data_IF_317230806588
#
_entry.id   IF_317230806588
#
_cell.length_a   1.000
_cell.length_b   1.000
_cell.length_c   1.000
_cell.angle_alpha   90.00
_cell.angle_beta   90.00
_cell.angle_gamma   90.00
#
_symmetry.space_group_name_H-M   'P 1'
#
loop_
_entity.id
_entity.type
_entity.pdbx_description
1 polymer ?
#
# COMPACT_ATOMS: atom_id res chain seq x y z
N UNK A 1 27.96 7.17 18.77
CA UNK A 1 28.13 6.54 17.47
C UNK A 1 27.09 7.39 17.03
N UNK A 2 27.48 8.04 15.82
CA UNK A 2 26.31 9.53 15.22
C UNK A 2 25.61 8.13 14.46
N UNK A 3 24.14 8.69 14.64
CA UNK A 3 23.02 7.81 13.63
C UNK A 3 22.67 8.94 12.79
N UNK A 4 23.13 8.82 11.73
CA UNK A 4 22.68 10.27 10.59
C UNK A 4 21.02 10.39 10.35
N UNK A 5 20.77 10.92 10.80
CA UNK A 5 19.42 11.58 10.57
C UNK A 5 19.06 12.95 10.48
N UNK A 6 18.36 13.95 9.58
CA UNK A 6 18.60 14.94 9.24
C UNK A 6 17.91 15.80 9.94
N UNK A 7 17.59 15.06 11.29
CA UNK A 7 17.16 16.16 12.59
C UNK A 7 18.30 16.54 13.33
N UNK A 8 19.50 15.56 12.84
CA UNK A 8 21.20 15.89 13.23
C UNK A 8 21.11 17.12 13.22
N UNK A 9 20.76 17.47 11.44
CA UNK A 9 21.02 18.87 10.83
C UNK A 9 20.08 19.60 11.01
N UNK A 10 19.23 19.56 11.74
CA UNK A 10 17.97 20.87 11.94
C UNK A 10 18.74 21.27 13.70
N UNK A 11 19.88 20.08 14.21
CA UNK A 11 20.22 21.20 15.57
C UNK A 11 21.00 22.49 15.45
N UNK A 12 21.74 22.29 14.08
CA UNK A 12 22.21 23.79 13.94
C UNK A 12 21.29 24.78 13.03
N UNK A 13 21.03 25.37 14.09
CA UNK A 13 20.12 26.45 13.84
C UNK A 13 21.57 27.89 12.75
N UNK A 14 21.44 27.85 11.55
CA UNK A 14 22.43 28.35 10.99
C UNK A 14 22.01 28.23 9.58
N UNK A 15 21.03 28.72 8.84
CA UNK A 15 20.58 28.61 7.64
C UNK A 15 21.35 29.12 6.65
N UNK A 16 21.98 27.38 6.32
CA UNK A 16 22.92 26.99 5.15
C UNK A 16 21.70 25.86 4.60
N UNK A 17 21.29 26.01 3.23
CA UNK A 17 21.25 24.92 2.56
C UNK A 17 21.98 23.72 2.64
N UNK A 18 21.78 22.72 3.29
CA UNK A 18 23.13 21.75 3.47
C UNK A 18 22.62 20.65 2.30
N UNK A 19 23.80 20.01 1.26
CA UNK A 19 23.82 19.33 0.51
C UNK A 19 24.47 18.22 0.68
N UNK A 20 24.11 16.84 1.04
CA UNK A 20 24.29 16.31 1.50
C UNK A 20 24.55 14.84 0.51
N UNK A 21 25.51 13.78 0.56
CA UNK A 21 25.00 12.48 -0.30
C UNK A 21 24.58 11.01 0.63
N UNK A 22 23.69 9.92 -0.24
CA UNK A 22 23.53 9.06 0.49
C UNK A 22 23.11 8.18 -0.43
N UNK A 23 24.05 7.03 -0.30
CA UNK A 23 23.85 6.20 -1.55
C UNK A 23 21.93 5.46 -2.14
N UNK A 24 21.13 5.26 -1.39
CA UNK A 24 19.55 5.11 -1.53
C UNK A 24 18.59 6.05 -0.95
N UNK A 25 17.91 6.61 -1.78
CA UNK A 25 16.66 7.38 -1.47
C UNK A 25 15.54 6.15 -0.74
N UNK A 26 14.75 6.02 0.28
CA UNK A 26 13.38 5.59 -0.04
C UNK A 26 12.45 6.55 0.76
N UNK A 27 11.41 6.86 -0.31
CA UNK A 27 10.48 7.58 -0.01
C UNK A 27 9.05 7.46 0.19
N UNK A 28 8.22 7.83 1.18
CA UNK A 28 6.78 7.44 0.81
C UNK A 28 6.36 6.70 2.43
N UNK A 29 4.95 5.90 2.08
CA UNK A 29 4.65 6.07 3.58
C UNK A 29 3.93 4.26 3.43
N UNK A 30 3.62 3.42 4.41
CA UNK A 30 2.99 1.68 3.83
C UNK A 30 3.63 0.95 4.42
N UNK A 31 3.20 -0.66 4.22
CA UNK A 31 3.62 -1.58 4.85
C UNK A 31 4.69 -1.79 3.86
N UNK A 32 4.74 -2.44 2.75
CA UNK A 32 5.79 -2.50 1.96
C UNK A 32 7.25 -1.57 1.62
N UNK A 33 6.83 -0.12 1.74
CA UNK A 33 7.83 0.43 1.99
C UNK A 33 8.66 0.11 3.06
N UNK A 34 8.20 0.14 4.47
CA UNK A 34 8.45 -0.09 5.59
C UNK A 34 8.85 -1.38 5.55
N UNK A 35 8.51 -2.47 4.81
CA UNK A 35 9.32 -3.96 5.08
C UNK A 35 10.56 -3.65 4.26
N UNK A 36 10.42 -2.70 3.37
CA UNK A 36 11.91 -3.05 2.25
C UNK A 36 12.89 -2.18 3.22
N UNK A 37 12.66 -0.72 3.84
CA UNK A 37 13.40 -0.15 4.08
C UNK A 37 14.28 -1.32 5.44
N UNK A 38 13.22 -2.03 6.32
CA UNK A 38 13.61 -2.47 7.40
C UNK A 38 14.99 -3.64 7.36
N UNK A 39 14.19 -4.39 5.83
CA UNK A 39 15.65 -5.53 4.91
C UNK A 39 16.56 -4.76 5.04
N UNK A 40 16.35 -3.47 4.16
CA UNK A 40 18.06 -2.47 3.73
C UNK A 40 18.90 -2.64 4.83
N UNK A 41 17.61 -1.90 5.87
CA UNK A 41 18.24 -1.14 7.37
C UNK A 41 19.09 -2.61 8.17
N UNK A 42 19.05 -4.00 8.31
CA UNK A 42 19.54 -4.88 8.98
C UNK A 42 20.77 -5.43 7.85
N UNK A 43 20.99 -4.89 6.25
CA UNK A 43 21.83 -6.25 5.51
C UNK A 43 22.55 -4.87 5.12
N UNK A 44 21.85 -4.05 5.27
CA UNK A 44 23.36 -2.73 4.26
C UNK A 44 23.91 -1.62 5.59
N UNK A 45 24.59 -0.63 5.46
CA UNK A 45 25.29 0.54 5.95
C UNK A 45 24.20 1.14 6.38
N UNK A 46 24.52 1.48 7.49
CA UNK A 46 22.91 2.46 8.02
C UNK A 46 22.84 3.90 7.26
N UNK A 47 24.25 4.46 7.38
CA UNK A 47 24.77 5.95 6.69
C UNK A 47 24.64 5.81 5.05
N UNK A 48 23.96 4.41 4.69
CA UNK A 48 23.84 4.94 3.09
C UNK A 48 22.31 5.13 2.53
N UNK A 49 21.38 4.91 3.92
CA UNK A 49 20.26 4.87 3.50
C UNK A 49 19.74 6.33 3.85
N UNK A 50 19.04 6.63 3.32
CA UNK A 50 17.57 7.92 3.68
C UNK A 50 16.44 7.44 3.84
N UNK A 51 15.34 7.61 4.95
CA UNK A 51 13.80 7.32 4.51
C UNK A 51 13.23 8.33 4.90
N UNK A 52 12.75 9.07 3.84
CA UNK A 52 12.03 10.19 3.82
C UNK A 52 10.87 9.77 3.67
N UNK A 53 9.64 10.44 4.44
CA UNK A 53 8.01 10.12 4.59
C UNK A 53 7.92 11.80 4.94
N UNK A 54 6.60 12.17 4.16
CA UNK A 54 5.61 13.24 4.34
C UNK A 54 5.27 14.01 5.50
N UNK A 55 4.77 12.39 6.31
CA UNK A 55 4.24 12.46 6.94
C UNK A 55 4.70 11.61 8.78
N UNK A 56 4.50 11.82 10.03
CA UNK A 56 4.84 10.56 10.64
C UNK A 56 4.38 9.72 10.78
N UNK A 57 5.10 8.21 10.50
CA UNK A 57 4.43 7.26 10.75
C UNK A 57 3.46 6.32 11.90
N UNK A 58 2.72 5.75 11.38
CA UNK A 58 1.67 5.42 12.40
C UNK A 58 1.68 3.84 12.63
N UNK A 59 0.96 3.33 13.67
CA UNK A 59 0.75 1.53 13.43
C UNK A 59 0.36 1.14 12.13
N UNK A 60 -0.25 1.86 11.72
CA UNK A 60 -1.21 2.04 10.36
C UNK A 60 -0.18 1.49 9.11
N UNK A 61 0.61 2.05 9.06
CA UNK A 61 1.55 1.82 8.56
C UNK A 61 2.81 0.78 8.30
N UNK A 62 1.89 0.21 9.10
CA UNK A 62 2.87 -1.20 9.55
C UNK A 62 2.89 -2.26 8.67
N UNK A 63 1.25 -2.48 8.26
CA UNK A 63 1.14 -4.03 7.54
C UNK A 63 -0.62 -3.71 7.31
N UNK A 64 -0.81 -4.30 6.34
CA UNK A 64 -2.38 -4.08 4.98
C UNK A 64 -3.05 -4.05 5.91
N UNK A 65 -4.71 -3.13 5.88
CA UNK A 65 -5.58 -3.35 6.63
C UNK A 65 -6.54 -3.66 5.44
N UNK A 66 -8.23 -3.88 5.87
CA UNK A 66 -9.04 -4.36 5.45
C UNK A 66 -9.02 -6.05 5.67
N UNK A 67 -10.51 -6.42 4.07
CA UNK A 67 -10.43 -8.08 4.12
C UNK A 67 -8.92 -8.23 3.19
N UNK A 68 -8.52 -9.70 3.27
CA UNK A 68 -7.51 -10.05 3.22
C UNK A 68 -7.22 -9.94 1.58
N UNK A 69 -5.67 -8.68 1.37
CA UNK A 69 -5.44 -8.53 -0.11
C UNK A 69 -4.67 -9.55 -0.81
N UNK A 70 -4.30 -11.11 -0.20
CA UNK A 70 -4.22 -12.14 -0.92
C UNK A 70 -5.31 -12.68 -1.76
N UNK A 71 -5.60 -12.88 -2.36
CA UNK A 71 -6.20 -13.82 -3.57
C UNK A 71 -6.03 -13.93 -5.01
N UNK A 72 -6.87 -14.88 -5.23
CA UNK A 72 -6.84 -15.90 -6.79
C UNK A 72 -5.48 -16.61 -6.69
N UNK A 73 -5.55 -17.27 -7.54
CA UNK A 73 -4.46 -18.60 -7.59
C UNK A 73 -3.36 -17.88 -7.97
N UNK A 74 -2.65 -17.06 -8.78
CA UNK A 74 -1.41 -16.46 -9.58
C UNK A 74 -0.51 -15.83 -7.90
N UNK A 75 -1.78 -14.68 -7.40
CA UNK A 75 -1.15 -14.66 -5.98
C UNK A 75 -0.73 -15.10 -4.65
N UNK A 76 -1.33 -15.68 -4.84
CA UNK A 76 -1.65 -17.48 -3.63
C UNK A 76 -0.20 -18.56 -4.01
N UNK A 77 -0.35 -18.52 -5.21
CA UNK A 77 0.76 -19.48 -5.64
C UNK A 77 1.88 -18.80 -5.30
N UNK A 78 2.57 -17.55 -5.92
CA UNK A 78 3.73 -16.21 -5.66
C UNK A 78 3.55 -16.09 -4.00
N UNK A 79 2.92 -16.39 -3.01
CA UNK A 79 3.18 -15.86 -1.40
C UNK A 79 3.48 -17.03 -0.93
N UNK A 80 2.83 -18.26 -1.38
CA UNK A 80 3.13 -19.68 -0.94
C UNK A 80 4.84 -20.25 -1.55
N UNK A 81 5.31 -19.81 -2.53
CA UNK A 81 6.85 -20.28 -2.85
C UNK A 81 7.78 -19.48 -2.47
N UNK A 82 7.02 -17.97 -1.43
CA UNK A 82 8.25 -17.05 -1.05
C UNK A 82 8.37 -17.13 0.89
N UNK A 83 6.91 -17.14 1.56
CA UNK A 83 6.66 -17.10 2.83
C UNK A 83 5.74 -18.10 3.46
N UNK A 84 5.46 -19.30 2.52
CA UNK A 84 5.10 -20.56 3.06
C UNK A 84 5.92 -22.01 3.42
N UNK A 85 6.43 -22.39 3.91
CA UNK A 85 6.62 -24.00 3.96
C UNK A 85 6.55 -24.88 3.27
N UNK A 86 6.93 -25.45 1.92
CA UNK A 86 6.23 -25.88 1.17
C UNK A 86 5.13 -27.35 1.57
N UNK A 87 4.99 -27.55 2.88
CA UNK A 87 4.78 -28.44 3.30
C UNK A 87 2.78 -28.00 3.70
N UNK A 88 2.74 -26.37 4.15
CA UNK A 88 1.50 -25.99 4.43
C UNK A 88 1.05 -25.51 3.13
N UNK A 89 -0.33 -25.04 3.00
CA UNK A 89 -1.02 -24.54 2.22
C UNK A 89 -1.65 -23.47 3.00
N UNK A 90 -2.10 -22.12 2.03
CA UNK A 90 -2.62 -21.43 2.99
C UNK A 90 -4.29 -21.60 2.34
N UNK A 91 -5.07 -21.38 3.67
CA UNK A 91 -6.33 -21.82 3.78
C UNK A 91 -7.45 -20.77 2.52
N UNK A 92 -7.85 -21.66 2.20
CA UNK A 92 -8.72 -20.40 0.67
C UNK A 92 -10.30 -20.49 1.52
N UNK A 93 -10.69 -19.29 1.33
CA UNK A 93 -12.08 -18.61 1.72
C UNK A 93 -12.63 -18.24 0.82
N UNK A 94 -14.10 -18.42 0.18
CA UNK A 94 -15.03 -18.32 -0.05
C UNK A 94 -15.79 -17.07 -0.21
N UNK A 95 -16.38 -16.73 -1.25
CA UNK A 95 -17.02 -14.67 -1.36
C UNK A 95 -18.50 -15.18 -1.51
N UNK A 96 -19.17 -13.86 -0.31
CA UNK A 96 -20.98 -14.34 -0.64
C UNK A 96 -20.94 -12.85 -0.48
N UNK A 97 -22.59 -12.81 -1.26
CA UNK A 97 -23.17 -11.03 -1.28
C UNK A 97 -24.77 -11.58 -0.82
N UNK A 98 -24.81 -10.31 0.15
CA UNK A 98 -26.41 -9.87 0.47
C UNK A 98 -26.94 -9.82 -0.26
N UNK A 99 -28.36 -10.65 -0.51
CA UNK A 99 -29.14 -10.13 -1.95
C UNK A 99 -30.66 -10.90 -1.00
N UNK A 100 -31.80 -10.55 -1.04
CA UNK A 100 -33.21 -11.10 -0.31
C UNK A 100 -33.20 -11.60 1.30
N UNK A 101 -33.10 -11.00 1.75
CA UNK A 101 -32.22 -11.16 3.30
C UNK A 101 -31.47 -12.19 3.43
N UNK A 102 -30.78 -12.72 2.60
CA UNK A 102 -30.05 -13.56 3.07
C UNK A 102 -28.32 -13.97 2.14
N UNK A 103 -26.84 -14.34 2.77
CA UNK A 103 -26.17 -14.51 2.00
C UNK A 103 -25.98 -15.48 0.89
N UNK A 104 -25.56 -15.36 -0.29
CA UNK A 104 -25.53 -16.02 -1.50
C UNK A 104 -23.82 -15.84 -1.88
N UNK A 105 -23.57 -17.19 -2.96
CA UNK A 105 -22.52 -17.69 -3.48
C UNK A 105 -22.81 -17.46 -4.89
N UNK A 106 -21.34 -16.18 -5.23
CA UNK A 106 -21.27 -15.81 -6.65
C UNK A 106 -20.83 -17.09 -7.28
N UNK A 107 -21.38 -16.89 -8.85
CA UNK A 107 -21.52 -17.77 -9.52
C UNK A 107 -22.64 -19.10 -9.21
N UNK A 108 -23.72 -18.41 -8.56
CA UNK A 108 -24.79 -19.11 -8.39
C UNK A 108 -25.95 -18.65 -9.43
N UNK A 109 -27.31 -19.21 -9.16
CA UNK A 109 -28.62 -18.70 -9.87
C UNK A 109 -28.97 -17.09 -9.20
N UNK A 110 -28.90 -16.23 -8.16
CA UNK A 110 -28.62 -15.46 -7.68
C UNK A 110 -27.53 -14.48 -8.38
N UNK A 111 -27.79 -12.59 -8.98
CA UNK A 111 -26.90 -11.81 -9.45
C UNK A 111 -26.50 -10.77 -7.96
N UNK A 112 -25.74 -10.73 -7.63
CA UNK A 112 -25.05 -9.71 -6.61
C UNK A 112 -25.52 -8.17 -7.87
N UNK A 113 -25.55 -6.92 -7.12
CA UNK A 113 -25.52 -6.02 -7.43
C UNK A 113 -24.28 -5.23 -8.23
N UNK A 114 -24.59 -4.84 -9.08
CA UNK A 114 -23.22 -4.29 -10.15
C UNK A 114 -21.98 -4.14 -9.08
N UNK A 115 -20.73 -5.01 -9.62
CA UNK A 115 -19.53 -4.67 -8.58
C UNK A 115 -18.41 -3.74 -9.29
N UNK A 116 -18.35 -2.25 -8.48
CA UNK A 116 -17.66 -1.17 -9.00
C UNK A 116 -16.29 -1.34 -8.75
N UNK A 117 -15.47 -0.57 -9.30
CA UNK A 117 -14.10 -0.30 -9.03
C UNK A 117 -13.19 -1.84 -8.55
N UNK A 118 -12.55 -2.06 -7.25
CA UNK A 118 -11.87 -2.90 -7.22
C UNK A 118 -12.87 -4.43 -6.84
N UNK A 119 -13.90 -3.98 -6.51
CA UNK A 119 -15.15 -5.24 -6.11
C UNK A 119 -14.65 -7.05 -6.36
N UNK A 120 -14.34 -6.66 -7.73
CA UNK A 120 -14.14 -8.01 -8.47
C UNK A 120 -13.29 -8.72 -7.97
N UNK A 121 -12.26 -7.73 -7.78
CA UNK A 121 -10.91 -8.68 -6.59
C UNK A 121 -11.49 -9.69 -5.65
N UNK A 122 -11.95 -9.22 -4.76
CA UNK A 122 -12.57 -9.89 -3.72
C UNK A 122 -13.81 -10.63 -3.96
N UNK A 123 -14.19 -11.21 -5.35
CA UNK A 123 -14.80 -12.28 -5.72
C UNK A 123 -13.64 -13.57 -5.81
N UNK A 124 -12.70 -13.37 -5.97
CA UNK A 124 -11.54 -14.52 -5.76
C UNK A 124 -11.47 -15.13 -4.43
N UNK A 125 -10.65 -16.50 -4.45
CA UNK A 125 -10.83 -16.97 -3.10
C UNK A 125 -9.72 -16.42 -2.71
N UNK A 126 -10.14 -15.80 -1.51
CA UNK A 126 -8.94 -15.63 -0.33
C UNK A 126 -8.09 -16.27 0.24
N UNK A 127 -6.60 -16.10 0.37
CA UNK A 127 -5.88 -16.70 1.21
C UNK A 127 -5.70 -16.02 2.38
N UNK A 128 -5.05 -16.40 3.42
CA UNK A 128 -4.91 -16.06 4.64
C UNK A 128 -3.24 -15.54 4.95
N UNK A 129 -3.00 -14.26 4.52
CA UNK A 129 -1.21 -14.11 4.75
C UNK A 129 -0.82 -14.49 6.09
N UNK A 130 0.24 -15.21 6.74
CA UNK A 130 0.40 -15.16 7.97
C UNK A 130 1.22 -13.61 8.00
N UNK A 131 1.06 -12.21 8.51
CA UNK A 131 1.50 -10.99 8.78
C UNK A 131 2.45 -10.60 9.72
N UNK A 132 2.98 -12.06 10.44
CA UNK A 132 3.79 -12.12 11.29
C UNK A 132 5.08 -12.59 10.89
N UNK A 133 4.78 -13.23 9.94
CA UNK A 133 5.90 -13.50 8.79
C UNK A 133 6.58 -12.66 7.81
N UNK A 134 5.59 -12.03 7.60
CA UNK A 134 5.84 -11.09 6.31
C UNK A 134 6.48 -9.71 6.67
N UNK A 135 5.80 -8.97 8.21
CA UNK A 135 5.95 -7.83 9.05
C UNK A 135 5.91 -8.44 9.86
N UNK A 136 7.40 -9.13 10.89
CA UNK A 136 8.00 -9.39 11.67
C UNK A 136 8.14 -8.02 12.98
N UNK A 137 8.08 -6.53 12.51
CA UNK A 137 8.10 -6.02 13.53
C UNK A 137 6.69 -5.39 13.85
N UNK A 138 6.05 -5.80 13.40
CA UNK A 138 4.32 -5.02 13.52
C UNK A 138 4.10 -5.29 15.23
N UNK A 139 4.30 -6.22 15.58
CA UNK A 139 3.86 -6.66 17.46
C UNK A 139 5.04 -5.95 18.12
N UNK A 140 6.10 -5.00 17.62
CA UNK A 140 6.67 -4.46 18.48
C UNK A 140 7.03 -3.40 18.71
N UNK A 141 6.42 -2.84 19.96
CA UNK A 141 5.62 -1.33 20.37
C UNK A 141 7.42 -0.59 20.11
N UNK A 142 8.47 -0.69 20.43
CA UNK A 142 9.25 -0.03 20.05
C UNK A 142 9.74 0.29 18.86
N UNK A 143 9.57 -0.79 18.10
CA UNK A 143 9.71 -0.48 16.48
C UNK A 143 9.74 0.85 16.00
N UNK A 144 8.46 1.20 15.94
CA UNK A 144 7.73 2.36 15.54
C UNK A 144 8.39 3.59 16.44
N UNK A 145 8.28 3.91 17.36
CA UNK A 145 8.92 4.66 17.65
C UNK A 145 10.70 4.72 17.40
N UNK A 146 11.55 4.15 17.56
CA UNK A 146 12.27 4.08 16.36
C UNK A 146 12.43 4.42 15.16
N UNK A 147 11.68 3.47 14.21
CA UNK A 147 11.65 4.46 12.88
C UNK A 147 11.34 5.86 12.89
N UNK A 148 10.39 6.50 13.50
CA UNK A 148 10.31 7.37 13.45
C UNK A 148 11.20 8.62 14.25
N UNK A 149 12.07 8.28 14.89
CA UNK A 149 13.62 8.52 14.82
C UNK A 149 14.20 8.64 13.94
N UNK A 150 14.69 7.36 13.24
CA UNK A 150 15.38 7.58 11.87
C UNK A 150 14.88 7.96 10.79
N UNK A 151 13.53 7.75 11.03
CA UNK A 151 12.60 8.18 9.46
C UNK A 151 13.03 10.55 9.39
N UNK A 152 13.50 10.81 8.39
CA UNK A 152 13.12 12.35 7.72
C UNK A 152 11.57 12.51 7.36
N UNK A 153 11.07 13.00 8.11
CA UNK A 153 9.77 13.47 8.13
C UNK A 153 9.79 14.94 7.78
N UNK A 154 9.67 14.95 6.38
CA UNK A 154 9.59 15.97 5.52
C UNK A 154 9.05 16.40 3.55
N UNK A 155 8.43 17.31 3.90
CA UNK A 155 8.14 17.10 1.98
C UNK A 155 9.14 17.74 1.04
N UNK A 156 8.85 16.61 -0.25
CA UNK A 156 10.02 16.99 -1.07
C UNK A 156 8.99 18.03 -1.74
N UNK A 157 10.03 18.86 -2.33
CA UNK A 157 9.64 20.37 -3.38
C UNK A 157 10.05 19.74 -4.46
N UNK A 158 11.17 18.83 -4.61
CA UNK A 158 11.76 18.85 -6.08
C UNK A 158 12.85 17.25 -6.45
N UNK A 159 12.44 16.91 -7.47
CA UNK A 159 13.40 15.39 -7.58
C UNK A 159 13.82 15.93 -8.90
N UNK A 160 15.19 16.05 -9.19
CA UNK A 160 15.98 15.72 -10.57
C UNK A 160 16.67 15.02 -10.67
N UNK A 161 17.06 14.70 -11.69
CA UNK A 161 17.84 13.60 -12.72
C UNK A 161 19.35 14.32 -13.20
N UNK A 162 19.98 13.94 -12.34
CA UNK A 162 21.67 14.30 -12.20
C UNK A 162 22.29 13.64 -13.20
N UNK A 163 22.88 14.51 -14.40
CA UNK A 163 23.81 13.62 -15.61
C UNK A 163 24.77 12.50 -15.04
N UNK A 164 24.95 11.35 -15.78
CA UNK A 164 26.08 10.25 -14.90
C UNK A 164 27.11 10.73 -15.22
N UNK A 165 27.99 10.85 -13.99
CA UNK A 165 29.38 10.45 -14.34
C UNK A 165 29.71 9.26 -13.57
N UNK A 166 30.30 8.71 -15.19
CA UNK A 166 30.90 7.18 -14.91
C UNK A 166 31.86 7.19 -14.33
N UNK A 167 33.01 8.24 -14.00
CA UNK A 167 34.14 8.31 -13.20
C UNK A 167 34.56 8.05 -11.77
N UNK A 168 33.46 8.26 -11.41
CA UNK A 168 33.22 8.55 -10.10
C UNK A 168 32.42 7.07 -9.20
N UNK A 169 33.40 7.10 -8.49
CA UNK A 169 32.64 5.85 -6.78
C UNK A 169 31.58 5.78 -6.31
N UNK A 170 31.18 6.90 -6.09
CA UNK A 170 29.64 7.58 -6.04
C UNK A 170 28.97 8.30 -7.02
N UNK A 171 28.04 7.38 -7.54
CA UNK A 171 26.97 7.86 -8.62
C UNK A 171 26.28 8.76 -8.42
N UNK A 172 26.17 10.12 -8.72
CA UNK A 172 25.14 11.20 -8.33
C UNK A 172 24.02 11.24 -9.40
N UNK A 173 22.89 10.41 -9.46
CA UNK A 173 22.00 10.38 -10.40
C UNK A 173 20.79 10.90 -10.01
N UNK A 174 20.52 11.33 -8.46
CA UNK A 174 19.30 12.01 -8.17
C UNK A 174 19.48 13.04 -7.48
N UNK A 175 18.88 14.15 -7.14
CA UNK A 175 18.97 15.56 -6.42
C UNK A 175 17.49 15.12 -5.86
N UNK A 176 17.38 15.57 -5.08
CA UNK A 176 15.87 15.48 -4.11
C UNK A 176 16.54 16.96 -3.27
N UNK A 177 14.97 17.48 -3.68
CA UNK A 177 15.22 18.97 -2.81
C UNK A 177 14.11 18.77 -1.72
N UNK A 178 13.88 19.24 -0.60
CA UNK A 178 13.28 19.25 0.41
C UNK A 178 12.38 20.54 0.12
N UNK A 179 11.26 20.74 0.86
CA UNK A 179 10.92 22.02 1.18
C UNK A 179 11.31 23.26 2.19
N UNK A 180 11.93 22.82 3.17
CA UNK A 180 13.13 23.49 3.74
C UNK A 180 13.93 24.32 2.61
N UNK A 181 14.34 23.61 1.96
CA UNK A 181 15.82 23.73 1.09
C UNK A 181 16.59 23.04 1.13
N UNK A 182 16.91 22.20 2.11
CA UNK A 182 17.99 20.90 2.09
C UNK A 182 17.58 20.04 0.51
N UNK A 183 19.19 19.51 0.43
CA UNK A 183 19.48 18.87 -0.52
C UNK A 183 19.94 17.51 -0.51
N UNK A 184 19.51 16.78 -1.07
CA UNK A 184 20.24 15.03 -0.85
C UNK A 184 20.28 14.74 -2.33
N UNK A 185 21.89 13.94 -3.20
CA UNK A 185 22.22 13.89 -3.93
C UNK A 185 22.07 12.06 -3.50
N UNK A 186 21.34 10.83 -4.41
CA UNK A 186 21.88 9.78 -3.94
C UNK A 186 21.85 9.17 -5.78
N UNK A 187 22.23 7.12 -5.35
CA UNK A 187 22.53 7.03 -6.15
C UNK A 187 20.98 6.13 -6.77
N UNK A 188 20.40 5.81 -5.84
CA UNK A 188 19.28 5.07 -5.92
C UNK A 188 18.25 5.65 -5.30
N UNK A 189 16.85 5.65 -5.95
CA UNK A 189 15.56 6.89 -5.46
C UNK A 189 14.75 5.28 -5.96
N UNK A 190 13.95 4.89 -4.56
CA UNK A 190 12.76 3.78 -4.44
C UNK A 190 12.07 4.71 -4.05
N UNK A 191 11.10 4.97 -4.86
CA UNK A 191 9.42 5.61 -4.41
C UNK A 191 8.54 4.12 -3.88
N UNK A 192 7.87 4.63 -2.94
CA UNK A 192 6.82 3.74 -2.05
C UNK A 192 5.92 4.86 -2.07
N UNK A 193 5.99 5.71 -2.49
CA UNK A 193 4.48 6.87 -2.39
C UNK A 193 3.43 6.54 -3.54
N UNK A 194 2.57 6.86 -3.84
CA UNK A 194 1.83 6.67 -5.01
C UNK A 194 2.40 7.64 -6.02
N UNK A 195 2.04 6.53 -7.29
CA UNK A 195 3.01 7.33 -8.38
C UNK A 195 2.52 8.66 -8.59
N UNK A 196 1.31 9.00 -8.25
CA UNK A 196 0.47 10.71 -9.33
C UNK A 196 1.71 11.91 -8.21
N UNK A 197 1.97 11.04 -7.09
CA UNK A 197 2.56 12.25 -6.15
C UNK A 197 3.99 12.21 -6.82
N UNK A 198 4.60 11.28 -7.20
CA UNK A 198 5.64 11.58 -8.30
C UNK A 198 5.86 12.47 -9.23
N UNK A 199 4.94 12.73 -10.09
CA UNK A 199 4.69 13.33 -11.33
C UNK A 199 4.36 15.40 -10.40
N UNK A 200 4.34 15.20 -9.28
CA UNK A 200 4.27 16.21 -8.47
C UNK A 200 5.26 16.84 -8.25
N UNK A 201 6.29 16.12 -7.74
CA UNK A 201 7.61 16.31 -7.75
C UNK A 201 8.89 16.50 -8.62
N UNK A 202 8.28 15.89 -9.90
CA UNK A 202 9.88 15.60 -11.27
C UNK A 202 8.83 16.07 -11.76
N UNK A 203 9.75 16.35 -13.20
CA UNK A 203 9.50 16.40 -14.73
C UNK A 203 9.49 15.02 -15.30
N UNK A 204 8.29 14.70 -15.27
CA UNK A 204 7.85 13.21 -15.51
C UNK A 204 7.89 13.30 -17.25
N UNK A 205 7.54 14.08 -17.90
CA UNK A 205 7.94 13.95 -19.26
C UNK A 205 9.22 13.81 -19.59
N UNK A 206 10.41 14.25 -18.91
CA UNK A 206 11.60 13.93 -19.57
C UNK A 206 12.07 12.73 -18.90
N UNK A 207 11.77 12.00 -18.51
CA UNK A 207 11.71 10.91 -17.48
C UNK A 207 11.10 9.00 -18.00
N UNK A 208 10.03 9.67 -18.17
CA UNK A 208 9.17 8.23 -19.04
C UNK A 208 8.49 8.29 -20.23
N UNK A 209 8.56 7.63 -20.55
CA UNK A 209 8.16 7.14 -22.02
C UNK A 209 6.58 7.18 -21.81
N UNK A 210 6.15 7.42 -23.44
CA UNK A 210 4.82 7.55 -23.24
C UNK A 210 3.50 6.32 -22.71
N UNK A 211 4.49 4.88 -22.92
CA UNK A 211 3.81 3.84 -22.55
C UNK A 211 3.61 4.01 -21.06
N UNK A 212 4.63 4.43 -20.22
CA UNK A 212 4.72 5.01 -18.95
C UNK A 212 3.85 5.84 -18.20
N UNK A 213 3.66 6.54 -19.64
CA UNK A 213 2.49 7.83 -19.23
C UNK A 213 1.13 7.16 -19.22
N UNK A 214 1.26 6.54 -20.40
CA UNK A 214 -0.45 5.53 -20.17
C UNK A 214 -0.59 4.68 -18.98
N UNK A 215 0.61 3.69 -19.07
CA UNK A 215 0.06 2.93 -17.41
C UNK A 215 -0.51 3.84 -16.61
N UNK A 216 0.23 4.85 -15.97
CA UNK A 216 0.22 5.57 -15.13
C UNK A 216 -1.14 6.51 -15.18
N UNK A 217 -1.90 6.93 -16.24
CA UNK A 217 -3.08 7.48 -16.56
C UNK A 217 -3.95 6.80 -15.72
N UNK A 218 -4.22 5.24 -16.16
CA UNK A 218 -4.92 3.81 -15.90
C UNK A 218 -5.29 4.24 -13.91
N UNK A 219 -4.16 4.71 -13.71
CA UNK A 219 -4.30 4.24 -12.13
C UNK A 219 -4.91 5.31 -10.86
N UNK A 220 -5.47 6.48 -10.90
CA UNK A 220 -5.73 7.29 -10.61
C UNK A 220 -6.99 7.86 -10.09
N UNK A 221 -7.67 6.61 -10.31
CA UNK A 221 -9.54 6.70 -10.39
C UNK A 221 -9.85 6.70 -8.80
N UNK A 222 -9.18 5.71 -8.29
CA UNK A 222 -9.71 4.92 -7.13
C UNK A 222 -9.35 5.56 -5.91
N UNK A 223 -10.17 5.42 -4.73
CA UNK A 223 -9.51 5.38 -3.18
C UNK A 223 -9.99 4.48 -2.10
N UNK A 224 -9.26 3.82 -1.54
CA UNK A 224 -9.95 2.81 -0.58
C UNK A 224 -10.21 3.80 0.80
N UNK A 225 -11.51 3.24 1.70
CA UNK A 225 -11.86 3.49 2.85
C UNK A 225 -12.19 2.22 3.46
N UNK A 226 -10.72 2.31 4.59
CA UNK A 226 -11.20 1.14 5.74
C UNK A 226 -11.83 1.34 6.51
N UNK A 227 -12.49 0.09 7.13
CA UNK A 227 -13.26 0.31 8.62
C UNK A 227 -13.10 -1.09 9.36
N UNK A 228 -12.73 -0.73 10.39
CA UNK A 228 -12.44 -1.52 11.57
C UNK A 228 -13.60 -1.41 12.43
N UNK A 229 -14.06 -2.46 13.18
CA UNK A 229 -15.17 -2.74 14.18
C UNK A 229 -14.38 -3.84 15.26
N UNK A 230 -14.86 -4.04 16.58
CA UNK A 230 -15.41 -4.85 17.21
C UNK A 230 -16.70 -5.45 17.29
N UNK A 231 -17.40 -6.30 17.36
CA UNK A 231 -18.64 -6.89 17.55
C UNK A 231 -19.04 -8.05 18.42
N UNK A 232 -19.72 -8.41 19.14
CA UNK A 232 -20.70 -9.06 20.33
C UNK A 232 -21.22 -9.35 19.83
N UNK A 233 -21.88 -10.78 19.36
CA UNK A 233 -20.78 -11.58 20.23
C UNK A 233 -20.48 -11.95 18.92
N UNK A 234 -18.86 -12.31 19.07
CA UNK A 234 -17.68 -12.90 18.26
C UNK A 234 -18.92 -13.61 16.88
N UNK A 235 -18.28 -13.86 15.45
CA UNK A 235 -18.82 -13.83 15.01
C UNK A 235 -17.07 -14.90 14.21
N UNK A 236 -17.19 -16.04 14.58
CA UNK A 236 -16.08 -17.02 13.12
C UNK A 236 -16.62 -17.24 12.25
N UNK A 237 -17.28 -16.70 10.94
CA UNK A 237 -17.41 -17.48 9.68
C UNK A 237 -16.44 -16.49 8.58
N UNK A 238 -15.73 -17.48 8.24
CA UNK A 238 -14.70 -17.45 7.72
C UNK A 238 -14.66 -16.49 6.10
N UNK A 239 -16.05 -16.51 5.60
CA UNK A 239 -16.05 -16.46 4.01
C UNK A 239 -15.64 -14.40 3.50
N UNK A 240 -15.19 -13.82 2.76
CA UNK A 240 -15.37 -12.62 2.47
C UNK A 240 -16.92 -12.70 2.20
N UNK A 241 -17.21 -11.39 2.53
CA UNK A 241 -19.09 -10.76 2.51
C UNK A 241 -19.18 -9.77 1.89
N UNK A 242 -20.29 -9.52 0.91
CA UNK A 242 -20.34 -8.28 0.27
C UNK A 242 -21.51 -7.47 1.07
N UNK A 243 -21.91 -6.55 1.51
CA UNK A 243 -22.88 -5.49 1.67
C UNK A 243 -23.46 -4.29 1.19
N UNK A 244 -24.42 -4.27 0.01
CA UNK A 244 -24.57 -3.98 -0.80
C UNK A 244 -25.13 -2.30 0.04
N UNK A 245 -24.57 -1.36 -0.65
CA UNK A 245 -24.67 0.43 -0.24
C UNK A 245 -25.93 1.24 -0.58
N UNK A 246 -26.29 0.14 -1.76
CA UNK A 246 -28.05 0.42 -1.98
C UNK A 246 -28.32 -0.43 -2.52
N UNK A 247 -30.29 -1.12 -2.69
CA UNK A 247 -30.39 -1.80 -3.40
C UNK A 247 -31.87 -0.92 -4.76
N UNK A 248 -31.19 0.20 -4.97
CA UNK A 248 -31.63 0.84 -5.47
C UNK A 248 -31.02 1.77 -6.35
N UNK A 249 -29.07 1.85 -6.13
CA UNK A 249 -28.68 2.82 -6.94
C UNK A 249 -27.45 2.02 -6.93
N UNK A 250 -26.31 2.09 -7.94
CA UNK A 250 -25.46 1.46 -8.45
C UNK A 250 -24.17 2.29 -7.59
N UNK A 251 -24.30 1.99 -5.89
CA UNK A 251 -23.10 2.51 -5.43
C UNK A 251 -22.21 1.71 -4.61
N UNK A 252 -22.13 0.20 -5.62
CA UNK A 252 -21.05 -0.91 -5.19
C UNK A 252 -21.69 -1.54 -3.53
N UNK A 253 -20.65 -1.49 -2.99
CA UNK A 253 -20.30 -2.96 -1.75
C UNK A 253 -19.57 -2.39 -0.94
N UNK A 254 -20.15 -2.45 0.56
CA UNK A 254 -18.80 -2.65 1.78
C UNK A 254 -18.33 -4.21 1.60
N UNK A 255 -17.31 -4.45 1.19
CA UNK A 255 -16.39 -5.91 1.53
C UNK A 255 -15.74 -6.16 2.81
N UNK A 256 -16.45 -7.18 3.32
CA UNK A 256 -16.04 -7.39 4.77
C UNK A 256 -15.10 -8.90 4.79
N UNK A 257 -14.33 -8.86 5.90
CA UNK A 257 -14.15 -10.26 6.59
C UNK A 257 -14.49 -10.07 7.77
N UNK A 258 -14.42 -11.45 8.63
CA UNK A 258 -14.08 -11.88 10.12
C UNK A 258 -13.05 -11.97 10.57
N UNK A 259 -12.80 -11.37 11.59
CA UNK A 259 -11.46 -12.10 12.54
C UNK A 259 -11.42 -12.22 13.77
N UNK A 260 -12.27 -13.33 14.44
CA UNK A 260 -12.72 -13.69 15.49
C UNK A 260 -13.66 -12.47 15.79
N UNK A 261 -13.55 -11.53 16.95
CA UNK A 261 -14.09 -10.18 17.14
C UNK A 261 -14.47 -9.24 16.81
N UNK A 262 -13.53 -9.66 15.55
CA UNK A 262 -13.41 -8.11 14.65
C UNK A 262 -14.10 -8.58 13.42
N UNK A 263 -14.47 -7.03 12.45
CA UNK A 263 -14.90 -7.13 11.66
C UNK A 263 -13.75 -6.27 10.32
N UNK A 264 -13.10 -6.23 9.34
CA UNK A 264 -12.53 -5.13 8.82
C UNK A 264 -13.29 -5.14 7.35
N UNK A 265 -13.83 -3.71 6.84
CA UNK A 265 -14.38 -3.82 5.91
C UNK A 265 -13.47 -2.63 4.70
N UNK A 266 -13.77 -2.60 3.55
CA UNK A 266 -13.23 -1.83 2.45
C UNK A 266 -14.74 -1.63 1.47
N UNK A 267 -14.71 -0.04 1.14
CA UNK A 267 -15.43 0.01 0.29
C UNK A 267 -14.47 1.33 -0.65
N UNK A 268 -14.75 1.35 -1.93
CA UNK A 268 -13.99 2.17 -3.12
C UNK A 268 -14.93 3.22 -3.26
N UNK A 269 -13.82 4.00 -3.45
CA UNK A 269 -14.57 5.54 -4.08
C UNK A 269 -13.85 5.92 -5.28
N UNK A 270 -14.60 6.56 -5.98
CA UNK A 270 -13.63 7.86 -6.96
C UNK A 270 -13.20 8.75 -5.91
N UNK A 271 -11.79 8.98 -6.55
CA UNK A 271 -11.03 9.69 -5.86
C UNK A 271 -10.86 11.28 -6.19
N UNK A 272 -11.41 11.74 -7.48
CA UNK A 272 -11.82 13.08 -7.56
C UNK A 272 -13.38 13.50 -6.81
N UNK A 273 -13.92 12.71 -6.40
CA UNK A 273 -15.42 13.10 -5.96
C UNK A 273 -15.64 13.19 -4.47
N UNK A 274 -14.34 12.25 -3.67
CA UNK A 274 -14.68 12.44 -2.43
C UNK A 274 -14.28 13.23 -1.06
N UNK A 275 -15.06 13.50 -0.62
CA UNK A 275 -14.59 14.51 0.24
C UNK A 275 -15.04 13.84 1.52
N UNK A 276 -14.78 15.14 3.13
CA UNK A 276 -15.18 14.41 4.13
C UNK A 276 -16.51 14.18 4.42
N UNK A 277 -17.65 14.95 3.78
CA UNK A 277 -18.94 14.85 3.92
C UNK A 277 -19.34 12.82 3.21
N UNK A 278 -18.82 12.79 2.25
CA UNK A 278 -19.30 11.93 1.86
C UNK A 278 -18.78 10.54 2.33
N UNK A 279 -17.45 10.84 2.70
CA UNK A 279 -17.05 9.81 3.86
C UNK A 279 -17.89 9.38 5.19
N UNK A 280 -18.15 10.45 5.52
CA UNK A 280 -19.01 10.12 6.77
C UNK A 280 -20.50 9.45 6.36
N UNK A 281 -20.99 9.71 5.46
CA UNK A 281 -22.29 9.26 4.67
C UNK A 281 -22.17 7.91 4.59
N UNK A 282 -20.84 7.61 3.70
CA UNK A 282 -20.48 6.71 3.59
C UNK A 282 -20.12 5.14 4.78
N UNK A 283 -19.90 5.50 5.88
CA UNK A 283 -19.41 5.33 7.28
C UNK A 283 -20.94 4.70 7.70
N UNK A 284 -21.90 5.74 7.66
CA UNK A 284 -22.88 5.56 7.87
C UNK A 284 -24.46 4.88 8.07
N UNK A 285 -23.97 4.81 6.60
CA UNK A 285 -24.44 3.28 5.27
C UNK A 285 -23.80 2.39 6.02
N UNK A 286 -22.72 2.30 6.14
CA UNK A 286 -22.10 0.98 6.61
C UNK A 286 -22.35 0.34 8.17
N UNK A 287 -22.75 0.90 8.81
CA UNK A 287 -22.94 0.73 10.07
C UNK A 287 -24.67 -0.16 10.24
N UNK A 288 -25.00 0.95 9.31
CA UNK A 288 -27.45 1.04 9.56
C UNK A 288 -27.13 -0.39 8.70
N UNK A 289 -26.66 -0.72 7.91
CA UNK A 289 -26.63 -1.69 7.26
C UNK A 289 -26.00 -3.16 7.78
N UNK A 290 -25.15 -2.96 8.40
CA UNK A 290 -24.10 -4.13 9.26
C UNK A 290 -24.99 -4.35 10.20
N UNK A 291 -25.47 -3.54 10.86
CA UNK A 291 -26.62 -3.66 12.29
C UNK A 291 -27.89 -4.74 11.34
N UNK A 292 -28.42 -4.15 10.50
CA UNK A 292 -29.17 -4.91 10.06
C UNK A 292 -29.16 -6.29 9.18
N UNK A 293 -28.03 -6.06 8.43
CA UNK A 293 -27.65 -8.02 8.37
C UNK A 293 -27.23 -8.77 9.82
N UNK A 294 -26.70 -8.49 9.99
CA UNK A 294 -26.03 -8.94 11.48
C UNK A 294 -26.86 -8.58 12.84
N UNK A 295 -27.97 -8.52 12.78
CA UNK A 295 -29.15 -7.99 14.19
C UNK A 295 -28.37 -8.57 15.61
N UNK A 296 -27.58 -9.18 15.76
CA UNK A 296 -27.34 -10.44 16.93
C UNK A 296 -25.74 -9.54 17.10
N UNK A 297 -25.20 -9.25 15.92
CA UNK A 297 -23.75 -8.30 16.31
C UNK A 297 -23.63 -7.05 16.67
N UNK A 298 -23.60 -6.64 17.89
CA UNK A 298 -23.71 -5.14 18.05
C UNK A 298 -21.99 -4.82 17.57
N UNK A 299 -21.87 -3.39 17.34
CA UNK A 299 -20.94 -2.93 16.96
C UNK A 299 -20.50 -2.10 18.29
N UNK A 300 -19.23 -2.89 18.99
CA UNK A 300 -18.67 -1.76 19.95
C UNK A 300 -18.28 -0.59 19.24
N UNK A 301 -18.41 0.32 19.52
CA UNK A 301 -18.39 2.15 19.23
C UNK A 301 -17.14 2.05 19.61
N UNK A 302 -16.34 2.31 20.58
CA UNK A 302 -15.45 2.43 21.38
C UNK A 302 -13.87 1.66 20.77
N UNK A 303 -14.52 1.17 19.64
CA UNK A 303 -12.90 0.60 19.15
C UNK A 303 -13.29 0.52 17.31
N UNK A 304 -14.01 1.58 17.16
CA UNK A 304 -13.80 1.91 15.81
C UNK A 304 -12.67 2.87 15.39
N UNK A 305 -12.03 2.16 13.93
CA UNK A 305 -11.40 2.42 13.29
C UNK A 305 -11.82 3.17 11.92
N UNK A 306 -10.91 4.06 11.43
CA UNK A 306 -11.53 4.85 9.76
C UNK A 306 -10.25 5.09 9.39
N UNK A 307 -9.86 4.47 8.24
CA UNK A 307 -8.73 5.38 7.43
C UNK A 307 -8.98 4.87 6.09
N UNK A 308 -8.76 6.52 5.51
CA UNK A 308 -8.88 6.75 4.03
C UNK A 308 -7.93 6.64 3.27
N UNK A 309 -7.47 5.60 2.63
CA UNK A 309 -6.38 5.56 1.54
C UNK A 309 -6.67 6.13 0.25
N UNK A 310 -5.73 7.22 -0.23
CA UNK A 310 -5.81 8.29 -1.63
C UNK A 310 -5.29 7.19 -2.61
N UNK A 311 -5.00 6.07 -2.55
CA UNK A 311 -4.27 5.16 -2.93
C UNK A 311 -5.24 3.86 -2.71
N UNK A 312 -5.46 3.02 -3.46
CA UNK A 312 -6.20 1.65 -4.17
C UNK A 312 -5.55 0.76 -4.86
N UNK A 313 -5.51 -0.50 -4.43
CA UNK A 313 -4.68 -1.86 -5.79
C UNK A 313 -5.87 -1.06 -6.81
N UNK A 314 -4.86 -1.15 -8.16
CA UNK A 314 -5.98 -1.37 -9.60
C UNK A 314 -5.77 -2.99 -10.07
N UNK A 315 -6.95 -3.29 -10.41
CA UNK A 315 -7.03 -4.61 -11.06
C UNK A 315 -6.53 -4.90 -12.46
N UNK A 316 -6.73 -3.93 -13.52
CA UNK A 316 -6.41 -4.24 -14.73
C UNK A 316 -4.74 -3.30 -14.71
N UNK A 317 -3.77 -3.62 -14.14
CA UNK A 317 -2.49 -3.24 -14.40
C UNK A 317 -1.98 -3.49 -15.73
N UNK A 318 -2.10 -3.08 -16.97
CA UNK A 318 -1.37 -2.88 -18.08
C UNK A 318 0.35 -3.56 -18.31
N UNK A 319 0.75 -4.55 -17.42
CA UNK A 319 2.12 -4.14 -17.21
C UNK A 319 2.61 -5.17 -18.66
N UNK A 320 2.54 -5.06 -19.55
CA UNK A 320 2.17 -5.69 -20.97
C UNK A 320 3.26 -4.67 -21.90
N UNK A 321 2.93 -3.08 -21.27
CA UNK A 321 3.37 -2.51 -22.24
C UNK A 321 5.08 -2.23 -21.81
N UNK A 322 6.46 -2.50 -23.02
CA UNK A 322 7.47 -2.22 -22.44
C UNK A 322 7.79 -0.73 -22.07
N UNK A 323 7.38 -0.17 -20.78
CA UNK A 323 7.36 0.84 -20.48
C UNK A 323 9.16 0.51 -19.88
N UNK A 324 9.94 1.48 -20.44
CA UNK A 324 11.00 2.27 -19.44
C UNK A 324 10.82 3.37 -19.02
N UNK A 325 11.67 3.44 -17.61
CA UNK A 325 12.00 4.18 -16.29
C UNK A 325 13.46 3.91 -16.79
N UNK A 326 14.29 5.31 -15.88
CA UNK A 326 15.26 5.39 -15.83
C UNK A 326 15.98 4.05 -14.52
N UNK A 327 17.29 4.17 -15.14
CA UNK A 327 18.01 2.89 -14.29
C UNK A 327 18.09 3.64 -12.98
N UNK A 328 17.90 3.01 -11.85
CA UNK A 328 18.02 3.40 -10.41
C UNK A 328 16.74 4.08 -9.81
N UNK A 329 15.90 3.96 -10.74
CA UNK A 329 14.37 4.54 -10.13
C UNK A 329 13.77 3.38 -9.95
N UNK A 330 13.41 3.34 -8.68
CA UNK A 330 12.45 2.29 -8.49
C UNK A 330 11.13 2.14 -7.58
N UNK A 331 10.23 1.57 -7.68
CA UNK A 331 8.52 1.45 -7.47
C UNK A 331 8.62 0.59 -6.33
N UNK A 332 8.08 0.64 -5.42
CA UNK A 332 7.40 -0.31 -4.11
C UNK A 332 6.11 -0.12 -3.84
N UNK A 333 5.11 -0.93 -4.11
CA UNK A 333 3.94 -0.85 -3.71
C UNK A 333 2.93 -1.54 -4.37
N UNK A 334 1.35 -1.65 -3.89
CA UNK A 334 0.57 -2.34 -4.90
C UNK A 334 -0.05 -2.05 -5.79
N UNK A 335 0.80 -0.97 -6.82
CA UNK A 335 0.16 -0.68 -8.26
C UNK A 335 1.55 -0.15 -8.29
N UNK A 336 3.15 -0.97 -8.35
CA UNK A 336 4.37 -0.48 -8.45
C UNK A 336 4.41 -1.47 -9.93
N UNK A 337 4.77 -0.63 -11.00
CA UNK A 337 4.94 -1.36 -12.47
C UNK A 337 6.14 -2.77 -12.12
N UNK A 338 5.69 -3.88 -12.72
CA UNK A 338 6.23 -5.12 -12.45
C UNK A 338 6.56 -5.15 -13.92
N UNK A 339 7.59 -6.14 -14.42
CA UNK A 339 8.06 -6.50 -15.45
C UNK A 339 7.99 -8.11 -15.62
N UNK A 340 7.43 -8.51 -16.86
CA UNK A 340 7.96 -10.40 -17.40
C UNK A 340 7.02 -11.24 -16.42
N UNK A 341 7.43 -12.13 -15.93
CA UNK A 341 6.05 -12.98 -15.17
C UNK A 341 5.31 -12.75 -13.54
N UNK A 342 5.85 -11.51 -13.46
CA UNK A 342 5.25 -10.66 -12.17
C UNK A 342 4.05 -10.03 -12.67
N UNK A 343 3.77 -9.76 -14.12
CA UNK A 343 3.09 -8.86 -14.05
C UNK A 343 1.70 -9.15 -14.35
N UNK A 344 1.27 -10.65 -13.78
CA UNK A 344 0.19 -11.01 -13.33
C UNK A 344 -0.28 -11.01 -11.91
N UNK A 345 0.27 -10.43 -11.45
CA UNK A 345 0.38 -10.24 -9.88
C UNK A 345 -0.71 -9.16 -9.38
N UNK A 346 -1.55 -9.19 -8.37
CA UNK A 346 -2.02 -7.87 -8.02
C UNK A 346 -2.16 -7.58 -6.65
N UNK A 347 -2.27 -6.71 -5.97
CA UNK A 347 -2.35 -6.20 -4.35
C UNK A 347 -1.01 -6.72 -3.81
N UNK A 348 -1.23 -7.46 -2.52
CA UNK A 348 0.01 -7.84 -1.89
C UNK A 348 0.93 -8.24 -2.67
N UNK A 349 0.57 -9.54 -3.58
CA UNK A 349 1.95 -10.09 -4.23
C UNK A 349 2.27 -9.02 -5.39
N UNK A 350 1.84 -8.04 -5.86
CA UNK A 350 1.99 -7.40 -6.80
C UNK A 350 3.32 -6.48 -5.98
N UNK A 351 2.72 -6.08 -4.91
CA UNK A 351 3.47 -5.25 -3.77
C UNK A 351 4.72 -6.06 -3.13
N UNK A 352 4.72 -7.26 -2.79
CA UNK A 352 5.76 -8.42 -2.78
C UNK A 352 6.77 -8.24 -3.57
N UNK A 353 6.45 -9.16 -4.72
CA UNK A 353 7.08 -9.17 -5.95
C UNK A 353 8.28 -7.33 -5.87
N UNK A 354 7.65 -6.56 -5.89
CA UNK A 354 8.26 -4.68 -6.46
C UNK A 354 9.52 -4.91 -4.89
N UNK A 355 9.40 -5.18 -4.18
CA UNK A 355 10.00 -5.62 -2.44
C UNK A 355 11.18 -6.38 -3.31
N UNK A 356 11.10 -7.42 -3.17
CA UNK A 356 11.97 -8.37 -4.14
C UNK A 356 12.74 -8.01 -5.12
N UNK A 357 12.43 -7.30 -6.03
CA UNK A 357 12.72 -7.08 -7.30
C UNK A 357 13.97 -5.95 -6.87
N UNK A 358 13.70 -5.36 -6.06
CA UNK A 358 14.92 -4.40 -5.74
C UNK A 358 16.19 -4.39 -4.80
N UNK A 359 15.63 -5.39 -3.69
CA UNK A 359 16.18 -6.62 -2.70
C UNK A 359 17.24 -6.88 -4.02
N UNK A 360 16.93 -7.90 -4.75
CA UNK A 360 17.72 -8.62 -6.13
C UNK A 360 18.63 -7.65 -6.25
N UNK A 361 18.05 -6.52 -6.73
CA UNK A 361 18.90 -5.14 -7.88
C UNK A 361 20.05 -4.74 -6.57
N UNK A 362 19.68 -4.77 -5.40
CA UNK A 362 20.58 -3.90 -4.11
C UNK A 362 21.35 -5.09 -3.60
N UNK A 363 21.35 -6.65 -4.24
CA UNK A 363 21.90 -7.44 -3.39
C UNK A 363 22.33 -7.69 -2.53
N UNK A 364 20.35 -7.62 -2.10
CA UNK A 364 20.01 -7.66 -0.43
C UNK A 364 19.14 -9.16 -0.31
#
# INVERSE_FOLDING_TARGET
>A
MSLFSIKHLKKDKTSKNEKIYVNTIITGKGPYTILLWDKLFQTKNRDDLLFVSRDHLTKYDLYPWGPSPLRGEANISYYNNFFTPQSENVETRKSVFYKDLAFREFSGRYKSEPLLFNESFYTQNGGLPDYDKIFPYRTSEDFLALLNELVCTELIAKIEKLPTDTNLTNEKRWLVTFASGNQVECENLIWGSPIFELFEVMDAASLFDLNFIEFYNNMKEVSSLYLQFEVSPALSNLDTFFIPLSYTHEWGHFVGEFHESRVELVHFLNRENVNEDEIAKRIKICKRSFEKIFPQNKILETTEFIYFDSESPILNIDDNNNYKYEDRLFFVGINAPLIGESSQLSNMARALASVKNVENFLGV
#
